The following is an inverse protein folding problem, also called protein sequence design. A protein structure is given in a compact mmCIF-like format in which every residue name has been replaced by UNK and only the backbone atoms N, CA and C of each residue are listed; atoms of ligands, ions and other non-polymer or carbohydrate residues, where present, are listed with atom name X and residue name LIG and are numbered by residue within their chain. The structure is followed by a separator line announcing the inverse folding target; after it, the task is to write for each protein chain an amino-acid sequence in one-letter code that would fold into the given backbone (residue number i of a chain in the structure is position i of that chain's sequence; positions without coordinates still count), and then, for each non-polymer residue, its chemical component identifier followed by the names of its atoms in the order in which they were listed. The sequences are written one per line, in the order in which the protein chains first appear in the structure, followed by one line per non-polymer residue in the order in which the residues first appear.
data_IF_282602065039
#
_entry.id   IF_282602065039
#
_cell.length_a   1.000
_cell.length_b   1.000
_cell.length_c   1.000
_cell.angle_alpha   90.00
_cell.angle_beta   90.00
_cell.angle_gamma   90.00
#
_symmetry.space_group_name_H-M   'P 1'
#
loop_
_entity.id
_entity.type
_entity.pdbx_description
1 polymer ?
#
# COMPACT_ATOMS: atom_id res chain seq x y z
N UNK A 1 -1.63 39.43 26.95
CA UNK A 1 -1.01 38.63 26.32
C UNK A 1 -2.57 37.84 26.36
N UNK A 2 -2.95 37.70 25.32
CA UNK A 2 -4.64 36.72 25.23
C UNK A 2 -4.02 35.21 24.37
N UNK A 3 -4.17 34.51 25.37
CA UNK A 3 -3.53 33.18 25.39
C UNK A 3 -4.91 32.43 24.90
N UNK A 4 -5.69 32.49 23.55
CA UNK A 4 -6.10 31.91 22.75
C UNK A 4 -5.91 30.41 23.09
N UNK A 5 -6.96 30.09 24.21
CA UNK A 5 -6.62 28.93 23.72
C UNK A 5 -7.41 27.94 22.66
N UNK A 6 -6.27 27.85 21.68
CA UNK A 6 -7.31 27.08 20.40
C UNK A 6 -7.83 25.71 21.25
N UNK A 7 -8.94 26.05 20.89
CA UNK A 7 -10.26 24.78 21.01
C UNK A 7 -9.79 23.38 20.39
N UNK A 8 -9.46 22.63 21.35
CA UNK A 8 -8.98 21.68 20.98
C UNK A 8 -10.28 20.84 20.32
N UNK A 9 -10.13 20.37 19.25
CA UNK A 9 -11.37 19.36 18.35
C UNK A 9 -10.98 17.69 18.68
N UNK A 10 -11.94 17.02 19.09
CA UNK A 10 -11.59 15.78 19.47
C UNK A 10 -12.48 14.90 18.28
N UNK A 11 -12.10 14.41 17.58
CA UNK A 11 -12.64 13.54 16.14
C UNK A 11 -12.97 12.05 16.90
N UNK A 12 -14.32 11.45 17.11
CA UNK A 12 -14.59 10.47 17.71
C UNK A 12 -14.89 9.52 15.85
N UNK A 13 -13.82 8.20 16.07
CA UNK A 13 -14.20 7.64 14.78
C UNK A 13 -14.78 6.03 14.49
N UNK A 14 -15.86 5.88 14.51
CA UNK A 14 -16.50 4.58 14.08
C UNK A 14 -16.61 3.81 12.96
N UNK A 15 -16.41 2.34 13.07
CA UNK A 15 -16.85 1.75 12.10
C UNK A 15 -17.11 0.68 12.10
N UNK A 16 -18.23 0.11 11.23
CA UNK A 16 -18.45 -1.35 10.76
C UNK A 16 -18.03 -1.97 9.29
N UNK A 17 -18.26 -3.35 9.31
CA UNK A 17 -18.06 -3.97 7.90
C UNK A 17 -19.47 -3.74 7.72
N UNK A 18 -20.30 -3.66 5.93
CA UNK A 18 -20.77 -3.84 5.60
C UNK A 18 -21.88 -5.42 5.75
N UNK A 19 -21.04 -6.27 6.44
CA UNK A 19 -21.72 -7.88 6.65
C UNK A 19 -22.31 -7.97 8.43
N UNK A 20 -21.67 -6.71 9.34
CA UNK A 20 -21.78 -6.26 10.75
C UNK A 20 -23.28 -5.30 10.23
N UNK A 21 -23.85 -4.98 9.33
CA UNK A 21 -24.33 -3.77 9.49
C UNK A 21 -25.98 -3.98 10.26
N UNK A 22 -26.48 -5.31 10.34
CA UNK A 22 -27.77 -6.03 10.40
C UNK A 22 -28.27 -5.32 11.69
N UNK A 23 -27.27 -4.91 12.93
CA UNK A 23 -27.41 -4.69 14.11
C UNK A 23 -27.65 -3.63 14.32
N UNK A 24 -26.97 -2.38 13.78
CA UNK A 24 -26.35 -0.78 14.22
C UNK A 24 -25.60 -0.98 15.43
N UNK A 25 -25.97 -2.24 16.24
CA UNK A 25 -25.28 -1.84 17.97
C UNK A 25 -23.79 -2.02 17.48
N UNK A 26 -23.00 -2.16 16.84
CA UNK A 26 -21.78 -1.99 16.98
C UNK A 26 -20.96 -0.51 16.69
N UNK A 27 -21.60 0.23 15.86
CA UNK A 27 -21.63 1.41 15.43
C UNK A 27 -22.12 1.83 17.13
N UNK A 28 -23.08 1.92 17.64
CA UNK A 28 -23.38 3.05 18.25
C UNK A 28 -22.34 2.51 19.98
N UNK A 29 -22.13 1.29 20.14
CA UNK A 29 -21.50 0.87 21.13
C UNK A 29 -19.93 1.30 21.34
N UNK A 30 -19.51 1.75 19.76
CA UNK A 30 -18.19 2.45 19.54
C UNK A 30 -18.56 4.10 20.34
N UNK A 31 -19.60 4.74 19.85
CA UNK A 31 -20.24 5.80 20.18
C UNK A 31 -20.00 6.17 21.40
N UNK A 32 -20.78 5.33 22.45
CA UNK A 32 -21.39 5.01 23.72
C UNK A 32 -19.93 5.26 24.53
N UNK A 33 -18.90 4.15 23.75
CA UNK A 33 -17.56 4.61 24.86
C UNK A 33 -16.54 5.48 24.29
N UNK A 34 -16.43 6.18 23.12
CA UNK A 34 -16.06 7.29 23.09
C UNK A 34 -16.55 8.60 23.31
N UNK A 35 -17.85 8.42 23.68
CA UNK A 35 -18.66 9.56 24.30
C UNK A 35 -18.24 9.09 25.70
N UNK A 36 -18.47 8.29 26.47
CA UNK A 36 -18.03 8.16 28.08
C UNK A 36 -16.44 8.54 28.42
N UNK A 37 -15.38 8.28 27.33
CA UNK A 37 -14.24 8.65 27.72
C UNK A 37 -14.09 10.42 27.47
N UNK A 38 -14.56 10.93 26.27
CA UNK A 38 -14.88 12.49 26.46
C UNK A 38 -15.51 13.23 27.80
N UNK A 39 -16.35 12.52 28.04
CA UNK A 39 -17.26 12.64 29.12
C UNK A 39 -15.72 12.76 30.55
N UNK A 40 -15.29 11.76 30.63
CA UNK A 40 -14.16 11.50 31.46
C UNK A 40 -12.93 12.44 31.31
N UNK A 41 -12.33 12.89 30.53
CA UNK A 41 -11.76 13.89 30.27
C UNK A 41 -11.63 15.22 29.94
N UNK A 42 -13.10 15.43 30.15
CA UNK A 42 -13.81 16.99 29.85
C UNK A 42 -13.43 17.42 28.61
N UNK A 43 -13.85 16.65 27.40
CA UNK A 43 -13.59 16.81 26.29
C UNK A 43 -15.28 17.52 25.69
N UNK A 44 -14.87 19.33 25.30
CA UNK A 44 -16.49 20.06 25.18
C UNK A 44 -16.78 19.83 23.35
N UNK A 45 -15.34 19.72 23.04
CA UNK A 45 -15.85 19.77 21.25
C UNK A 45 -15.32 17.85 20.56
N UNK A 46 -16.05 17.05 21.09
CA UNK A 46 -16.52 15.77 20.31
C UNK A 46 -17.36 16.14 18.68
N UNK A 47 -16.72 15.71 18.32
CA UNK A 47 -16.68 15.14 16.34
C UNK A 47 -17.23 13.45 16.21
N UNK A 48 -18.53 12.76 16.21
CA UNK A 48 -18.39 11.28 15.93
C UNK A 48 -18.87 11.06 14.53
N UNK A 49 -17.71 10.55 13.96
CA UNK A 49 -18.24 10.19 12.91
C UNK A 49 -17.90 8.28 12.77
N UNK A 50 -18.83 8.30 11.97
CA UNK A 50 -19.35 6.81 11.52
C UNK A 50 -19.12 6.46 9.84
N UNK A 51 -18.46 5.31 9.72
CA UNK A 51 -17.99 4.71 8.49
C UNK A 51 -18.74 3.31 8.38
N UNK A 52 -19.46 2.87 6.99
CA UNK A 52 -19.74 1.53 7.14
C UNK A 52 -18.68 0.96 5.62
N UNK A 53 -17.55 0.66 6.14
CA UNK A 53 -16.77 0.20 5.42
C UNK A 53 -15.65 -0.71 5.50
N UNK A 54 -15.54 -2.01 4.28
CA UNK A 54 -14.69 -2.99 5.20
C UNK A 54 -13.14 -2.52 5.71
N UNK A 55 -12.98 -2.95 6.75
CA UNK A 55 -11.47 -3.04 7.50
C UNK A 55 -10.45 -2.70 6.78
N UNK A 56 -10.47 -3.68 5.28
CA UNK A 56 -9.32 -4.17 4.88
C UNK A 56 -9.05 -3.22 3.44
N UNK A 57 -9.91 -2.07 3.49
CA UNK A 57 -9.53 -1.17 2.48
C UNK A 57 -8.32 -0.26 3.17
N UNK A 58 -7.62 0.62 2.43
CA UNK A 58 -6.85 1.61 2.33
C UNK A 58 -7.39 2.54 3.05
N UNK A 59 -6.73 3.50 4.09
CA UNK A 59 -6.64 5.07 4.44
C UNK A 59 -7.68 5.55 3.15
N UNK A 60 -7.18 6.05 2.05
CA UNK A 60 -7.43 6.44 1.08
C UNK A 60 -8.81 5.87 0.69
N UNK A 61 -9.27 5.17 0.53
CA UNK A 61 -10.42 4.45 0.26
C UNK A 61 -11.75 4.41 1.39
N UNK A 62 -11.46 4.95 2.47
CA UNK A 62 -12.48 5.21 3.50
C UNK A 62 -12.60 6.53 3.63
N UNK A 63 -13.68 6.82 3.03
CA UNK A 63 -13.91 8.45 2.90
C UNK A 63 -14.12 9.76 3.63
N UNK A 64 -14.59 8.50 5.29
CA UNK A 64 -14.38 9.50 6.72
C UNK A 64 -13.21 9.74 7.22
N UNK A 65 -12.37 8.56 7.54
CA UNK A 65 -11.51 8.50 7.63
C UNK A 65 -10.25 9.46 7.41
N UNK A 66 -10.62 9.63 5.92
CA UNK A 66 -9.52 10.50 5.36
C UNK A 66 -10.00 12.26 4.94
N UNK A 67 -11.58 12.25 5.17
CA UNK A 67 -11.80 13.14 5.64
C UNK A 67 -11.34 14.02 7.13
N UNK A 68 -11.15 12.78 8.01
CA UNK A 68 -10.72 13.11 9.51
C UNK A 68 -9.22 13.55 9.39
N UNK A 69 -8.65 12.59 8.71
CA UNK A 69 -6.98 13.54 8.56
C UNK A 69 -6.96 14.58 8.02
N UNK A 70 -7.81 14.74 6.83
CA UNK A 70 -7.50 16.60 6.35
C UNK A 70 -7.63 17.20 6.97
N UNK A 71 -8.74 17.29 7.74
CA UNK A 71 -8.96 18.19 8.90
C UNK A 71 -8.47 18.77 9.91
N UNK A 72 -7.72 17.01 10.75
CA UNK A 72 -7.34 17.11 12.01
C UNK A 72 -5.76 18.17 12.18
N UNK A 73 -6.00 18.78 12.85
CA UNK A 73 -4.86 19.40 12.86
C UNK A 73 -3.58 19.69 14.94
N UNK A 74 -2.64 20.25 14.25
CA UNK A 74 -1.83 19.95 15.59
C UNK A 74 -2.69 20.47 17.12
N UNK A 75 -2.76 20.11 18.44
CA UNK A 75 -3.27 19.89 19.69
C UNK A 75 -4.71 18.87 19.68
N UNK A 76 -5.21 18.56 18.23
CA UNK A 76 -6.80 18.07 18.08
C UNK A 76 -6.12 16.41 18.43
N UNK A 77 -7.65 15.36 18.32
CA UNK A 77 -7.57 14.80 18.77
C UNK A 77 -8.19 13.06 18.20
N UNK A 78 -7.69 11.99 17.93
CA UNK A 78 -8.34 10.75 17.10
C UNK A 78 -8.77 9.99 17.76
N UNK A 79 -10.07 9.80 18.53
CA UNK A 79 -10.27 8.46 19.01
C UNK A 79 -10.78 7.78 18.62
N UNK A 80 -10.91 6.38 18.79
CA UNK A 80 -11.56 5.35 18.09
C UNK A 80 -11.54 4.73 20.16
N UNK A 81 -12.37 3.71 19.61
CA UNK A 81 -12.67 2.49 20.44
C UNK A 81 -11.98 0.91 20.08
N UNK A 82 -11.88 1.14 19.16
CA UNK A 82 -10.97 -0.74 19.20
C UNK A 82 -9.86 -0.41 17.80
N UNK A 83 -8.63 -0.70 18.10
CA UNK A 83 -7.77 -0.43 17.33
C UNK A 83 -7.84 -1.01 15.94
N UNK A 84 -8.75 -2.77 15.91
CA UNK A 84 -9.01 -3.06 14.59
C UNK A 84 -10.33 -2.05 13.93
N UNK A 85 -10.84 -0.76 14.54
CA UNK A 85 -11.62 -0.47 13.37
C UNK A 85 -10.41 0.63 13.07
N UNK A 86 -9.97 1.33 13.51
CA UNK A 86 -8.55 2.10 12.92
C UNK A 86 -8.11 1.82 11.63
N UNK A 87 -7.13 0.65 11.89
CA UNK A 87 -6.28 -0.54 11.34
C UNK A 87 -6.05 -1.83 11.66
N UNK A 88 -6.08 -2.89 10.54
CA UNK A 88 -6.24 -4.36 10.61
C UNK A 88 -4.96 -5.00 10.87
N UNK A 89 -4.10 -4.17 10.54
CA UNK A 89 -2.17 -4.12 10.08
C UNK A 89 -1.43 -3.15 11.13
N UNK A 90 -0.72 -3.81 11.99
CA UNK A 90 0.29 -3.10 12.84
C UNK A 90 1.08 -2.05 11.80
N UNK A 91 1.20 -1.99 10.63
CA UNK A 91 1.76 -1.51 9.60
C UNK A 91 1.20 -0.03 9.72
N UNK A 92 -0.15 -0.32 9.20
CA UNK A 92 -1.48 1.22 9.04
C UNK A 92 -1.26 1.45 10.08
N UNK A 93 -1.62 1.07 11.14
CA UNK A 93 -1.18 1.86 12.53
C UNK A 93 -0.26 2.40 13.15
N UNK A 94 0.99 2.22 12.76
CA UNK A 94 2.51 2.31 12.96
C UNK A 94 2.32 3.87 12.06
N UNK A 95 1.93 3.79 10.65
CA UNK A 95 1.86 4.65 9.87
C UNK A 95 0.97 6.11 10.47
N UNK A 96 -0.32 5.79 11.07
CA UNK A 96 -0.91 6.46 11.52
C UNK A 96 -0.33 7.28 13.10
N UNK A 97 0.17 6.45 13.80
CA UNK A 97 1.31 6.75 15.22
C UNK A 97 2.30 7.85 14.42
N UNK A 98 2.81 7.42 13.46
CA UNK A 98 4.40 8.35 13.30
C UNK A 98 3.78 9.77 12.36
N UNK A 99 2.16 9.78 11.56
CA UNK A 99 1.51 10.63 11.51
C UNK A 99 0.70 11.84 12.40
N UNK A 100 0.49 11.09 13.62
CA UNK A 100 0.01 12.10 14.77
C UNK A 100 1.31 12.91 15.43
N UNK A 101 2.26 11.68 15.38
CA UNK A 101 3.52 12.98 16.18
C UNK A 101 4.03 13.74 15.27
N UNK A 102 4.24 13.48 13.74
CA UNK A 102 4.60 14.93 12.89
C UNK A 102 3.59 15.82 12.59
N UNK A 103 2.51 15.36 12.71
CA UNK A 103 1.58 16.60 12.56
C UNK A 103 0.78 17.28 13.88
N UNK A 104 1.71 16.94 14.87
CA UNK A 104 0.91 17.44 16.27
C UNK A 104 -0.29 17.00 16.56
N UNK A 105 -1.14 16.06 16.27
CA UNK A 105 -2.26 15.39 16.73
C UNK A 105 -2.29 14.67 17.73
N UNK A 106 -3.13 13.92 18.21
CA UNK A 106 -2.83 12.91 19.60
C UNK A 106 -3.97 12.12 18.90
N UNK A 107 -3.59 10.44 19.00
CA UNK A 107 -3.83 9.63 18.82
C UNK A 107 -4.47 9.02 19.85
N UNK A 108 -5.92 8.48 20.52
CA UNK A 108 -6.13 7.68 21.56
C UNK A 108 -6.90 6.48 20.68
N UNK A 109 -6.45 4.93 21.14
CA UNK A 109 -6.88 3.76 21.31
C UNK A 109 -7.97 2.95 22.68
N UNK A 110 -9.11 3.22 22.95
CA UNK A 110 -9.37 3.00 23.97
C UNK A 110 -9.30 1.09 24.87
N UNK A 111 -8.92 0.64 23.44
CA UNK A 111 -9.19 -0.75 23.90
C UNK A 111 -7.83 -1.43 24.13
N UNK A 112 -6.89 -0.65 23.28
CA UNK A 112 -5.04 -0.91 23.76
C UNK A 112 -4.30 0.12 24.59
N UNK A 113 -5.06 1.21 25.43
CA UNK A 113 -4.40 2.04 26.50
C UNK A 113 -3.47 2.83 25.74
N UNK A 114 -3.35 2.99 24.20
CA UNK A 114 -2.84 4.27 23.98
C UNK A 114 -3.28 5.21 23.67
N UNK A 115 -2.46 6.41 24.24
CA UNK A 115 -2.47 7.62 24.30
C UNK A 115 -1.93 8.31 24.00
N UNK A 116 -1.41 8.89 22.59
CA UNK A 116 -0.14 9.72 22.19
C UNK A 116 0.09 11.10 23.13
N UNK A 117 -0.79 11.37 23.78
CA UNK A 117 -0.36 13.12 24.20
C UNK A 117 0.12 12.39 25.55
N UNK A 118 0.17 11.08 26.27
CA UNK A 118 0.96 10.97 27.26
C UNK A 118 2.23 10.30 27.01
N UNK A 119 3.19 10.58 27.85
CA UNK A 119 4.49 9.83 27.60
C UNK A 119 4.36 8.08 27.76
N UNK A 120 3.43 7.75 28.52
CA UNK A 120 3.39 6.36 28.63
C UNK A 120 2.53 5.69 27.32
N UNK A 121 1.52 6.90 26.58
CA UNK A 121 1.14 6.32 25.29
C UNK A 121 2.20 6.33 24.23
N UNK A 122 2.93 7.42 24.21
CA UNK A 122 3.93 7.25 23.37
C UNK A 122 4.93 6.63 22.95
N UNK A 123 5.06 5.69 24.56
CA UNK A 123 5.83 4.49 24.66
C UNK A 123 5.64 3.32 24.13
N UNK A 124 4.50 3.43 24.26
CA UNK A 124 3.33 2.46 23.81
C UNK A 124 3.43 2.59 22.17
N UNK A 125 3.06 3.46 21.68
CA UNK A 125 3.07 3.72 19.80
C UNK A 125 4.39 2.77 19.34
N UNK A 126 5.69 3.07 20.36
CA UNK A 126 6.93 2.97 19.75
C UNK A 126 6.94 1.52 19.59
N UNK A 127 6.46 0.74 20.67
CA UNK A 127 6.44 -0.78 20.87
C UNK A 127 5.70 -1.19 19.59
N UNK A 128 4.55 -0.58 19.59
CA UNK A 128 3.60 -1.04 17.85
C UNK A 128 4.28 -0.61 16.65
N UNK A 129 5.03 0.19 16.83
CA UNK A 129 5.88 0.67 14.98
C UNK A 129 7.36 -0.34 15.53
N UNK A 130 7.83 -0.68 16.39
CA UNK A 130 8.80 -1.62 16.53
C UNK A 130 8.19 -2.84 15.89
N UNK A 131 7.08 -3.42 16.50
CA UNK A 131 6.12 -4.45 15.74
C UNK A 131 6.19 -4.41 14.57
N UNK A 132 5.13 -3.39 14.22
CA UNK A 132 5.19 -3.44 12.62
C UNK A 132 6.19 -3.31 11.63
N UNK A 133 7.66 -2.96 12.09
CA UNK A 133 8.60 -3.03 11.20
C UNK A 133 9.13 -4.93 11.54
N UNK A 134 8.64 -5.09 12.54
CA UNK A 134 9.61 -6.78 12.74
C UNK A 134 8.70 -7.43 11.80
N UNK A 135 7.18 -7.02 11.56
CA UNK A 135 6.84 -7.53 10.65
C UNK A 135 6.79 -7.55 9.32
N UNK A 136 7.02 -6.15 9.14
CA UNK A 136 7.45 -6.05 7.31
C UNK A 136 8.58 -6.78 7.28
N UNK A 137 9.58 -6.75 8.06
CA UNK A 137 11.02 -7.87 7.48
C UNK A 137 10.37 -8.89 7.44
N UNK A 138 9.96 -9.77 7.77
CA UNK A 138 9.00 -10.81 8.22
C UNK A 138 8.47 -10.88 7.07
N UNK A 139 7.72 -10.65 6.37
CA UNK A 139 6.43 -10.27 5.49
C UNK A 139 8.23 -10.40 3.90
N UNK A 140 8.99 -9.63 3.74
CA UNK A 140 10.02 -9.16 2.96
C UNK A 140 10.76 -10.63 2.79
N UNK A 141 11.25 -11.14 4.10
CA UNK A 141 12.06 -12.54 3.96
C UNK A 141 10.88 -13.33 3.73
N UNK A 142 9.55 -13.90 3.87
CA UNK A 142 9.22 -15.16 3.04
C UNK A 142 9.12 -15.00 1.99
N UNK A 143 8.30 -13.28 0.69
CA UNK A 143 8.25 -13.07 -0.35
C UNK A 143 9.56 -13.39 -0.92
N UNK A 144 11.02 -13.47 -0.47
CA UNK A 144 11.95 -13.48 -1.28
C UNK A 144 12.37 -15.35 -0.80
N UNK A 145 12.33 -15.73 -0.33
CA UNK A 145 12.21 -16.90 0.14
C UNK A 145 11.61 -17.65 -0.85
N UNK A 146 10.06 -17.51 -0.99
CA UNK A 146 9.24 -17.54 -2.03
C UNK A 146 9.80 -17.60 -3.06
N UNK A 147 9.70 -16.40 -3.85
CA UNK A 147 10.64 -15.77 -5.16
C UNK A 147 12.08 -16.99 -5.12
N UNK A 148 12.78 -17.27 -4.39
CA UNK A 148 14.00 -18.09 -4.56
C UNK A 148 13.61 -19.65 -4.94
N UNK A 149 12.35 -20.06 -4.30
CA UNK A 149 12.06 -21.69 -4.19
C UNK A 149 11.93 -21.84 -6.14
N UNK A 150 10.63 -20.41 -6.62
CA UNK A 150 10.37 -20.37 -7.81
C UNK A 150 11.55 -19.99 -8.62
N UNK A 151 12.87 -19.29 -8.18
CA UNK A 151 13.55 -19.38 -9.11
C UNK A 151 14.28 -20.05 -9.41
N UNK A 152 14.51 -21.50 -8.20
CA UNK A 152 15.03 -23.11 -7.95
C UNK A 152 13.82 -23.88 -9.28
N UNK A 153 13.09 -23.56 -8.89
CA UNK A 153 12.06 -24.25 -9.98
C UNK A 153 11.89 -24.17 -11.18
N UNK A 154 12.71 -23.08 -12.00
CA UNK A 154 12.61 -22.39 -13.18
C UNK A 154 11.71 -21.96 -13.97
N UNK A 155 10.87 -21.23 -12.88
CA UNK A 155 9.11 -19.94 -12.96
C UNK A 155 10.17 -18.84 -13.02
N UNK A 156 10.06 -18.43 -14.50
CA UNK A 156 10.50 -16.70 -14.94
C UNK A 156 9.48 -16.00 -14.33
N UNK A 157 10.48 -15.55 -13.30
CA UNK A 157 9.44 -13.84 -12.29
C UNK A 157 10.02 -12.95 -13.16
N UNK A 158 8.70 -11.40 -12.50
CA UNK A 158 8.35 -10.51 -13.63
C UNK A 158 7.56 -10.48 -14.93
N UNK A 159 7.67 -9.58 -15.00
CA UNK A 159 6.37 -9.01 -16.49
C UNK A 159 6.51 -10.34 -17.37
N UNK A 160 5.04 -10.45 -17.94
CA UNK A 160 5.07 -12.05 -18.74
C UNK A 160 5.80 -11.37 -20.24
N UNK A 161 6.66 -12.03 -21.07
CA UNK A 161 6.86 -11.34 -22.46
C UNK A 161 5.59 -11.29 -23.32
N UNK A 162 5.57 -10.05 -23.68
CA UNK A 162 4.13 -10.00 -24.21
C UNK A 162 4.08 -10.31 -25.90
N UNK A 163 5.22 -10.17 -26.31
CA UNK A 163 5.89 -10.67 -27.29
C UNK A 163 6.02 -11.77 -28.31
N UNK A 164 5.47 -12.30 -28.95
CA UNK A 164 5.71 -13.39 -29.83
C UNK A 164 7.07 -14.12 -29.42
N UNK A 165 7.31 -15.32 -29.73
CA UNK A 165 8.59 -15.65 -30.11
C UNK A 165 9.24 -15.45 -30.85
N UNK A 166 8.09 -15.54 -32.39
CA UNK A 166 8.27 -15.92 -33.74
C UNK A 166 9.14 -14.56 -34.64
N UNK A 167 8.38 -13.29 -33.68
CA UNK A 167 8.95 -11.58 -33.53
C UNK A 167 9.66 -11.80 -32.87
N UNK A 168 10.08 -12.25 -31.93
CA UNK A 168 11.78 -12.10 -31.49
C UNK A 168 12.70 -12.70 -32.24
N UNK A 169 12.49 -13.87 -32.57
CA UNK A 169 13.46 -15.06 -33.55
C UNK A 169 13.31 -14.06 -34.44
N UNK A 170 12.65 -13.37 -35.35
CA UNK A 170 13.14 -13.10 -36.56
C UNK A 170 13.86 -11.33 -36.37
N UNK A 171 13.96 -10.65 -35.45
CA UNK A 171 14.12 -9.79 -35.19
C UNK A 171 15.69 -10.06 -34.74
N UNK A 172 16.00 -11.50 -33.80
CA UNK A 172 17.31 -11.61 -33.61
C UNK A 172 17.88 -12.13 -35.26
N UNK A 173 17.25 -13.42 -36.06
CA UNK A 173 17.53 -13.73 -37.77
C UNK A 173 18.18 -12.21 -38.10
N UNK A 174 17.20 -10.51 -38.48
CA UNK A 174 17.64 -9.84 -38.78
C UNK A 174 19.27 -9.14 -38.33
N UNK A 175 19.42 -9.24 -36.65
CA UNK A 175 20.59 -8.64 -36.63
C UNK A 175 21.82 -9.30 -36.58
N UNK A 176 21.53 -10.66 -37.01
CA UNK A 176 22.57 -11.66 -37.45
C UNK A 176 22.55 -11.45 -38.83
N UNK A 177 21.68 -11.40 -39.52
CA UNK A 177 21.86 -10.80 -41.07
C UNK A 177 22.62 -9.48 -41.06
N UNK A 178 23.16 -9.04 -40.08
CA UNK A 178 23.90 -7.41 -40.12
C UNK A 178 23.08 -6.24 -40.19
N UNK A 179 21.62 -6.31 -40.31
CA UNK A 179 20.97 -5.27 -40.57
C UNK A 179 21.05 -4.34 -38.96
N UNK A 180 20.88 -2.99 -39.60
CA UNK A 180 21.01 -1.84 -38.15
C UNK A 180 19.62 -1.81 -37.59
N UNK A 181 19.62 -1.51 -36.42
CA UNK A 181 18.49 -1.58 -35.96
C UNK A 181 17.14 -0.47 -36.44
N UNK A 182 17.54 0.55 -36.78
CA UNK A 182 16.91 1.13 -37.74
C UNK A 182 16.15 0.65 -39.21
N UNK A 183 16.98 -0.20 -39.67
CA UNK A 183 16.56 -0.99 -41.03
C UNK A 183 15.49 -2.59 -40.18
N UNK A 184 15.52 -2.68 -39.26
CA UNK A 184 15.45 -3.87 -38.72
C UNK A 184 13.62 -3.52 -38.13
N UNK A 185 13.66 -2.10 -37.55
CA UNK A 185 12.52 -1.85 -37.28
C UNK A 185 11.37 -1.30 -38.60
N UNK A 186 12.15 -0.68 -39.02
CA UNK A 186 11.58 -0.61 -40.71
C UNK A 186 10.59 -2.23 -41.20
N UNK A 187 11.62 -3.28 -41.47
CA UNK A 187 11.37 -4.60 -41.81
C UNK A 187 10.23 -4.97 -41.28
N UNK A 188 10.04 -4.64 -39.70
CA UNK A 188 9.41 -5.27 -39.09
C UNK A 188 7.93 -4.66 -39.12
N UNK A 189 8.01 -3.56 -38.93
CA UNK A 189 7.05 -2.21 -39.67
C UNK A 189 6.23 -2.94 -40.80
N UNK A 190 7.22 -3.32 -41.87
CA UNK A 190 6.34 -3.34 -43.76
C UNK A 190 5.92 -5.08 -43.61
N UNK A 191 6.78 -5.71 -42.35
CA UNK A 191 6.10 -7.03 -42.19
C UNK A 191 4.56 -7.21 -41.39
N UNK A 192 3.99 -6.23 -40.87
CA UNK A 192 3.01 -6.19 -40.19
C UNK A 192 3.18 -6.69 -38.75
N UNK A 193 4.56 -6.77 -38.27
CA UNK A 193 4.51 -7.44 -36.59
C UNK A 193 4.27 -6.08 -35.84
N UNK A 194 3.23 -6.68 -34.75
CA UNK A 194 3.52 -5.65 -33.73
C UNK A 194 3.96 -5.94 -32.64
N UNK A 195 4.24 -4.76 -32.41
CA UNK A 195 5.16 -4.16 -30.83
C UNK A 195 4.26 -4.78 -29.71
N UNK A 196 5.27 -5.23 -28.88
CA UNK A 196 4.75 -5.99 -27.73
C UNK A 196 3.57 -5.21 -26.71
N UNK A 197 3.73 -3.80 -27.11
CA UNK A 197 2.65 -2.96 -26.91
C UNK A 197 1.32 -2.62 -27.56
N UNK A 198 1.34 -3.65 -29.05
CA UNK A 198 0.40 -3.55 -29.75
C UNK A 198 0.15 -2.43 -30.44
N UNK A 199 1.10 -1.95 -30.59
CA UNK A 199 1.72 -0.92 -32.16
C UNK A 199 1.99 -1.28 -33.26
N UNK A 200 1.61 -0.53 -34.63
CA UNK A 200 1.96 -1.44 -35.81
C UNK A 200 3.19 -0.81 -36.08
N UNK A 201 3.80 0.61 -35.96
CA UNK A 201 5.13 0.72 -36.29
C UNK A 201 6.08 0.70 -35.12
N UNK A 202 7.20 -0.17 -35.51
CA UNK A 202 8.62 -0.13 -35.02
C UNK A 202 9.97 1.16 -34.62
N UNK A 203 10.05 0.94 -33.60
CA UNK A 203 11.13 1.98 -33.35
C UNK A 203 12.59 1.10 -32.72
N UNK A 204 13.84 1.74 -32.89
CA UNK A 204 15.09 1.53 -32.76
C UNK A 204 14.68 0.57 -31.23
N UNK A 205 14.04 1.34 -30.32
CA UNK A 205 13.74 0.95 -28.79
C UNK A 205 13.30 -0.30 -28.67
N UNK A 206 11.89 -0.48 -29.79
CA UNK A 206 11.39 -1.91 -29.39
C UNK A 206 12.25 -3.10 -29.88
N UNK A 207 13.09 -2.28 -31.13
CA UNK A 207 14.19 -3.68 -32.25
C UNK A 207 15.26 -3.99 -30.72
N UNK A 208 15.44 -3.21 -29.99
CA UNK A 208 16.52 -3.46 -28.80
C UNK A 208 15.59 -3.86 -27.57
N UNK A 209 15.03 -3.81 -27.18
CA UNK A 209 13.65 -4.21 -26.00
C UNK A 209 13.69 -5.36 -26.61
N UNK A 210 13.38 -6.37 -28.32
CA UNK A 210 13.44 -7.14 -28.48
C UNK A 210 14.72 -8.55 -27.94
N UNK A 211 15.59 -7.73 -28.74
CA UNK A 211 16.99 -8.65 -28.54
C UNK A 211 17.33 -8.96 -26.88
N UNK A 212 17.26 -7.68 -25.81
CA UNK A 212 17.54 -8.22 -24.72
C UNK A 212 16.62 -9.02 -24.13
N UNK A 213 15.47 -9.25 -24.92
CA UNK A 213 14.05 -9.97 -24.48
C UNK A 213 14.67 -11.64 -24.46
N UNK A 214 15.19 -11.55 -25.92
CA UNK A 214 15.48 -13.27 -26.42
C UNK A 214 16.82 -13.21 -25.67
N UNK A 215 17.57 -12.27 -25.48
CA UNK A 215 19.06 -12.85 -24.89
C UNK A 215 18.80 -13.21 -23.43
N UNK A 216 17.83 -13.00 -22.62
CA UNK A 216 17.02 -12.99 -21.33
C UNK A 216 16.53 -14.49 -21.26
N UNK A 217 16.04 -14.85 -22.49
CA UNK A 217 15.18 -15.70 -22.35
C UNK A 217 16.15 -17.18 -22.61
N UNK A 218 16.96 -16.42 -23.47
CA UNK A 218 18.01 -17.66 -24.06
C UNK A 218 19.12 -18.00 -22.65
N UNK A 219 19.83 -17.13 -22.23
CA UNK A 219 20.55 -16.75 -20.59
C UNK A 219 19.61 -18.08 -19.85
N UNK A 220 18.33 -17.89 -19.41
CA UNK A 220 17.43 -18.18 -18.94
C UNK A 220 17.60 -20.01 -18.94
N UNK A 221 17.04 -20.33 -20.00
CA UNK A 221 16.95 -21.99 -20.82
C UNK A 221 18.41 -22.41 -20.13
N UNK A 222 19.28 -21.96 -20.87
CA UNK A 222 21.01 -21.91 -20.43
C UNK A 222 20.88 -22.86 -18.95
N UNK A 223 21.00 -22.37 -17.96
CA UNK A 223 20.40 -22.18 -16.64
C UNK A 223 19.74 -23.57 -16.39
N UNK A 224 18.66 -23.23 -17.13
CA UNK A 224 18.18 -24.77 -16.65
C UNK A 224 18.50 -26.02 -17.20
N UNK A 225 19.18 -25.70 -17.99
CA UNK A 225 20.19 -27.32 -18.89
C UNK A 225 21.34 -27.72 -17.90
N UNK A 226 21.78 -26.37 -16.79
CA UNK A 226 23.36 -26.82 -16.11
C UNK A 226 22.73 -26.89 -14.72
N UNK A 227 21.89 -27.58 -14.76
CA UNK A 227 21.19 -28.35 -13.17
C UNK A 227 20.68 -29.29 -13.62
#
# INVERSE_FOLDING_TARGET
MDTTTATRTVYGYCRVSTEAQEDGAGLEAQALAIQAEASRRGWEQLQIQREVVSGGKRVDQRPVLAAILEQITAGDVLVVAKGDRLARSLVVLAQLLEASDRDGWSLVLLDLGVDTSTPAGRLSAQVVGAAAEYERQMIRARTRDGLAVKRAQGVRLGRPVQMPAEVRAEVVRLRMDGLSFRAIAQTMTEAGHRTASGKAAWTTSHVQTALNTAAQEQAHLERLQAV
#
